data_IF_592867251006
#
_entry.id   IF_592867251006
#
_cell.length_a   1.000
_cell.length_b   1.000
_cell.length_c   1.000
_cell.angle_alpha   90.00
_cell.angle_beta   90.00
_cell.angle_gamma   90.00
#
_symmetry.space_group_name_H-M   'P 1'
#
loop_
_entity.id
_entity.type
_entity.pdbx_description
1 polymer ?
#
# COMPACT_ATOMS: atom_id res chain seq x y z
N UNK A 1 -11.29 12.72 -3.43
CA UNK A 1 -11.78 13.09 -4.69
C UNK A 1 -10.63 12.17 -5.44
N UNK A 2 -11.69 11.30 -6.45
CA UNK A 2 -10.72 10.28 -7.20
C UNK A 2 -11.74 11.03 -8.80
N UNK A 3 -10.83 10.99 -9.52
CA UNK A 3 -11.00 11.89 -10.42
C UNK A 3 -10.25 11.08 -12.37
N UNK A 4 -11.09 11.16 -12.67
CA UNK A 4 -10.56 9.99 -14.06
C UNK A 4 -11.30 11.06 -15.36
N UNK A 5 -10.03 11.56 -16.27
CA UNK A 5 -10.96 12.46 -17.39
C UNK A 5 -10.17 11.98 -18.71
N UNK A 6 -11.23 11.32 -19.28
CA UNK A 6 -10.91 10.21 -20.90
C UNK A 6 -11.60 11.08 -22.13
N UNK A 7 -11.23 11.62 -22.93
CA UNK A 7 -11.75 11.88 -23.97
C UNK A 7 -12.50 11.17 -24.90
N UNK A 8 -13.69 11.56 -25.39
CA UNK A 8 -14.58 10.62 -26.13
C UNK A 8 -14.11 9.66 -26.99
N UNK A 9 -12.61 9.78 -27.56
CA UNK A 9 -12.18 8.59 -28.62
C UNK A 9 -11.03 7.71 -27.73
N UNK A 10 -11.17 7.68 -26.27
CA UNK A 10 -10.72 6.88 -25.67
C UNK A 10 -11.61 6.34 -24.54
N UNK A 11 -11.32 4.39 -24.85
CA UNK A 11 -12.32 3.83 -23.74
C UNK A 11 -11.94 4.05 -22.68
N UNK A 12 -12.71 4.02 -21.44
CA UNK A 12 -12.34 3.82 -20.08
C UNK A 12 -11.73 2.35 -19.54
N UNK A 13 -10.81 2.22 -18.62
CA UNK A 13 -10.60 0.89 -18.21
C UNK A 13 -11.43 0.33 -17.00
N UNK A 14 -12.02 0.20 -16.85
CA UNK A 14 -12.99 -0.50 -15.70
C UNK A 14 -12.37 -1.23 -15.04
N UNK A 15 -11.59 -2.28 -15.05
CA UNK A 15 -10.66 -2.65 -14.15
C UNK A 15 -9.67 -2.04 -13.37
N UNK A 16 -9.30 -0.42 -13.48
CA UNK A 16 -8.75 0.72 -12.71
C UNK A 16 -9.76 1.26 -11.97
N UNK A 17 -10.97 1.19 -12.41
CA UNK A 17 -12.13 2.19 -11.95
C UNK A 17 -12.12 1.04 -10.40
N UNK A 18 -12.93 -0.39 -10.73
CA UNK A 18 -12.80 -1.38 -10.00
C UNK A 18 -11.68 -1.10 -8.74
N UNK A 19 -10.67 -1.34 -9.11
CA UNK A 19 -9.51 -1.67 -8.34
C UNK A 19 -8.70 -0.23 -7.45
N UNK A 20 -9.70 1.22 -7.44
CA UNK A 20 -9.88 2.23 -7.35
C UNK A 20 -10.67 2.42 -6.23
N UNK A 21 -11.64 2.22 -6.90
CA UNK A 21 -12.79 1.92 -5.10
C UNK A 21 -12.74 0.36 -4.77
N UNK A 22 -11.92 -0.21 -4.64
CA UNK A 22 -11.17 -1.28 -4.07
C UNK A 22 -10.43 -0.54 -2.75
N UNK A 23 -9.78 0.20 -3.38
CA UNK A 23 -8.60 1.16 -2.76
C UNK A 23 -8.84 1.68 -1.60
N UNK A 24 -9.84 2.96 -1.90
CA UNK A 24 -11.09 3.63 -1.29
C UNK A 24 -11.39 3.34 -0.34
N UNK A 25 -12.16 2.20 -0.60
CA UNK A 25 -13.00 1.26 0.60
C UNK A 25 -12.20 0.87 1.84
N UNK A 26 -10.86 0.43 1.04
CA UNK A 26 -9.84 -0.39 2.35
C UNK A 26 -9.05 0.90 3.03
N UNK A 27 -8.51 1.77 2.45
CA UNK A 27 -8.25 2.93 3.28
C UNK A 27 -8.71 3.30 3.89
N UNK A 28 -10.18 4.04 3.76
CA UNK A 28 -11.52 4.04 4.64
C UNK A 28 -11.61 2.96 5.69
N UNK A 29 -11.65 2.05 5.78
CA UNK A 29 -11.97 1.15 6.78
C UNK A 29 -10.82 0.52 7.79
N UNK A 30 -9.55 0.97 7.11
CA UNK A 30 -7.93 0.87 7.78
C UNK A 30 -6.89 1.43 8.25
N UNK A 31 -7.14 2.92 7.96
CA UNK A 31 -6.35 4.16 8.22
C UNK A 31 -4.93 3.69 7.51
N UNK A 32 -4.84 2.68 6.32
CA UNK A 32 -4.13 2.75 5.31
C UNK A 32 -3.80 3.27 3.61
N UNK A 33 -2.82 3.49 3.31
CA UNK A 33 -3.00 3.67 1.96
C UNK A 33 -2.40 2.89 0.56
N UNK A 34 -2.75 2.55 -0.47
CA UNK A 34 -2.59 1.73 -1.23
C UNK A 34 -1.13 2.15 -2.29
N UNK A 35 0.01 1.22 -2.24
CA UNK A 35 1.00 1.79 -3.01
C UNK A 35 0.77 1.84 -4.54
N UNK A 36 1.31 2.72 -5.64
CA UNK A 36 1.65 2.56 -6.78
C UNK A 36 1.64 1.49 -7.29
N UNK A 37 0.46 0.71 -7.84
CA UNK A 37 0.63 -0.50 -8.81
C UNK A 37 -0.34 -1.85 -7.91
N UNK A 38 -0.39 -1.19 -6.78
CA UNK A 38 -1.96 -2.25 -5.75
C UNK A 38 -2.56 -2.71 -6.44
N UNK A 39 -2.51 -3.98 -6.76
CA UNK A 39 -2.09 -5.12 -5.63
C UNK A 39 -0.71 -5.98 -6.49
N UNK A 40 -0.63 -5.45 -7.48
CA UNK A 40 0.42 -5.64 -8.04
C UNK A 40 1.63 -4.91 -7.56
N UNK A 41 1.98 -4.56 -6.67
CA UNK A 41 2.87 -3.56 -6.48
C UNK A 41 3.93 -4.62 -5.99
N UNK A 42 5.53 -4.03 -6.01
CA UNK A 42 6.46 -4.99 -4.91
C UNK A 42 6.49 -6.35 -5.21
N UNK A 43 6.14 -6.26 -6.49
CA UNK A 43 6.45 -7.98 -6.72
C UNK A 43 7.89 -8.12 -7.18
N UNK A 44 8.75 -7.57 -7.47
CA UNK A 44 10.73 -7.20 -7.61
C UNK A 44 10.88 -6.32 -6.56
N UNK A 45 11.53 -6.65 -5.91
CA UNK A 45 12.06 -5.93 -4.85
C UNK A 45 13.32 -5.93 -4.72
N UNK A 46 14.64 -5.03 -5.21
CA UNK A 46 16.19 -5.22 -4.97
C UNK A 46 16.33 -5.29 -3.88
N UNK A 47 16.64 -6.48 -3.18
CA UNK A 47 17.20 -6.15 -1.85
C UNK A 47 18.78 -5.53 -1.96
N UNK A 48 19.20 -5.26 -0.67
CA UNK A 48 20.96 -4.35 -0.36
C UNK A 48 21.91 -5.42 -0.85
N UNK A 49 21.71 -6.66 -0.63
CA UNK A 49 22.53 -8.15 -0.70
C UNK A 49 22.57 -8.51 -2.20
N UNK A 50 21.48 -7.80 -2.99
CA UNK A 50 21.61 -8.10 -4.71
C UNK A 50 20.44 -9.18 -4.84
N UNK A 51 19.83 -9.75 -3.84
CA UNK A 51 18.90 -10.73 -4.02
C UNK A 51 17.67 -9.85 -4.26
N UNK A 52 16.32 -10.62 -5.08
CA UNK A 52 15.12 -9.93 -5.43
C UNK A 52 14.25 -10.87 -4.39
N UNK A 53 13.12 -10.22 -4.04
CA UNK A 53 12.63 -10.29 -2.73
C UNK A 53 10.84 -10.00 -3.55
N UNK A 54 9.89 -11.16 -3.01
CA UNK A 54 8.56 -10.92 -3.76
C UNK A 54 7.96 -11.32 -2.24
N UNK A 55 8.54 -11.69 -1.75
CA UNK A 55 7.25 -10.96 -0.40
C UNK A 55 6.71 -10.33 0.10
N UNK A 56 7.05 -8.74 -0.33
CA UNK A 56 5.55 -7.82 -0.26
C UNK A 56 4.86 -7.60 -1.03
N UNK A 57 4.75 -8.49 -2.37
CA UNK A 57 4.07 -8.50 -3.38
C UNK A 57 1.94 -8.03 -2.65
N UNK A 58 1.57 -6.69 -3.20
CA UNK A 58 0.08 -6.67 -2.55
C UNK A 58 0.10 -5.71 -0.96
N UNK A 59 1.24 -5.46 -0.35
CA UNK A 59 1.47 -4.59 0.87
C UNK A 59 0.85 -3.45 0.67
N UNK A 60 0.41 -3.01 1.77
CA UNK A 60 -0.11 -1.36 1.71
C UNK A 60 0.77 -0.94 2.59
N UNK A 61 0.74 0.44 2.88
CA UNK A 61 1.66 1.65 3.59
C UNK A 61 0.56 2.21 4.62
N UNK A 62 1.09 2.10 6.25
CA UNK A 62 0.51 2.63 6.82
C UNK A 62 0.34 4.43 6.88
N UNK A 63 -0.83 5.08 7.21
CA UNK A 63 -0.89 6.17 7.30
C UNK A 63 0.17 7.03 8.16
N UNK A 64 0.87 7.93 7.60
CA UNK A 64 2.06 8.52 8.37
C UNK A 64 1.36 9.23 9.93
N UNK A 65 0.47 9.89 9.45
CA UNK A 65 -0.65 10.21 10.87
C UNK A 65 -1.13 9.44 11.81
N UNK A 66 -0.70 8.37 11.71
CA UNK A 66 -1.20 7.22 12.99
C UNK A 66 0.23 6.78 13.58
N UNK A 67 0.08 7.21 15.32
CA UNK A 67 1.00 7.28 15.80
C UNK A 67 1.95 6.35 15.64
N UNK A 68 2.98 5.39 16.66
CA UNK A 68 3.67 4.69 16.55
C UNK A 68 3.12 3.48 17.40
N UNK A 69 2.82 3.44 18.69
CA UNK A 69 1.68 2.94 19.17
C UNK A 69 0.59 2.65 18.60
N UNK A 70 -0.16 3.12 18.62
CA UNK A 70 -1.28 2.45 17.58
C UNK A 70 -0.93 1.67 16.15
N UNK A 71 0.29 2.22 15.76
CA UNK A 71 0.18 1.32 15.01
C UNK A 71 0.97 -0.46 15.10
N UNK A 72 1.55 -0.27 15.76
CA UNK A 72 1.86 -1.42 16.54
C UNK A 72 0.88 -2.22 17.22
N UNK A 73 -0.18 -1.39 17.85
CA UNK A 73 -1.53 -2.02 18.42
C UNK A 73 -1.71 -2.62 17.28
N UNK A 74 -2.18 -1.91 16.11
CA UNK A 74 -2.87 -2.14 14.70
C UNK A 74 -2.43 -3.49 14.04
N UNK A 75 -1.10 -3.22 14.03
CA UNK A 75 -0.21 -4.16 13.02
C UNK A 75 0.96 -4.60 13.88
N UNK A 76 1.63 -5.62 14.66
CA UNK A 76 2.68 -6.02 15.04
C UNK A 76 3.56 -6.14 13.90
N UNK A 77 3.52 -6.41 12.82
CA UNK A 77 3.98 -6.85 12.15
C UNK A 77 4.65 -5.89 10.77
N UNK A 78 4.05 -4.64 10.93
CA UNK A 78 4.71 -4.18 9.95
C UNK A 78 6.47 -3.85 9.94
N UNK A 79 6.39 -3.07 8.99
CA UNK A 79 8.00 -3.02 8.27
C UNK A 79 8.23 -1.53 8.03
N UNK A 80 9.05 -1.17 8.79
CA UNK A 80 9.71 0.46 8.54
C UNK A 80 11.00 0.05 7.69
N UNK A 81 10.84 0.90 6.36
CA UNK A 81 11.79 1.01 5.77
C UNK A 81 12.71 2.12 6.26
N UNK A 82 14.30 1.57 6.02
CA UNK A 82 15.31 3.29 6.47
C UNK A 82 15.52 3.80 4.43
N UNK A 83 15.52 4.82 5.10
CA UNK A 83 15.10 5.68 3.96
C UNK A 83 16.56 7.30 4.38
N UNK A 84 17.50 7.60 4.15
CA UNK A 84 18.37 8.54 4.32
C UNK A 84 18.14 9.65 5.19
N UNK A 85 16.67 9.83 4.70
CA UNK A 85 16.07 11.29 5.84
C UNK A 85 15.68 10.91 7.37
N UNK A 86 16.09 9.58 7.36
CA UNK A 86 15.91 9.22 9.05
C UNK A 86 14.70 9.35 9.97
N UNK A 87 13.51 9.53 8.78
CA UNK A 87 11.75 9.80 9.08
C UNK A 87 11.31 8.68 9.04
N UNK A 88 10.84 8.32 10.00
CA UNK A 88 9.88 6.66 9.72
C UNK A 88 8.37 6.77 9.21
N UNK A 89 8.37 7.38 8.06
CA UNK A 89 7.45 7.70 7.45
C UNK A 89 6.74 6.34 6.55
N UNK A 90 7.62 5.33 6.02
CA UNK A 90 7.58 4.23 4.96
C UNK A 90 7.65 3.20 5.75
N UNK A 91 6.31 2.73 6.23
CA UNK A 91 5.78 1.93 7.12
C UNK A 91 4.73 0.60 6.07
N UNK A 92 5.23 -0.35 6.11
CA UNK A 92 4.62 -1.29 4.72
C UNK A 92 3.88 -2.67 6.07
N UNK A 93 2.84 -2.91 5.42
CA UNK A 93 1.97 -3.90 5.91
C UNK A 93 1.74 -5.10 5.01
N UNK A 94 1.79 -6.32 5.33
CA UNK A 94 1.69 -7.26 4.63
C UNK A 94 0.52 -7.39 4.06
N UNK A 95 0.21 -7.85 2.50
CA UNK A 95 -1.26 -8.32 1.98
C UNK A 95 -2.35 -9.11 3.45
N UNK A 96 -1.37 -10.45 3.83
CA UNK A 96 -2.28 -11.44 4.92
C UNK A 96 -2.49 -10.52 5.95
N UNK A 97 -1.65 -9.41 6.60
CA UNK A 97 -1.87 -9.05 7.97
C UNK A 97 -3.11 -8.00 7.94
N UNK A 98 -2.98 -7.27 6.27
CA UNK A 98 -4.23 -6.06 6.29
C UNK A 98 -5.76 -6.96 6.16
N UNK A 99 -5.74 -8.67 5.49
CA UNK A 99 -6.75 -9.30 5.41
C UNK A 99 -7.02 -9.84 6.63
N UNK A 100 -6.46 -10.01 7.33
CA UNK A 100 -6.49 -10.59 9.00
C UNK A 100 -7.08 -9.24 9.96
N UNK A 101 -6.55 -8.32 9.74
CA UNK A 101 -6.98 -7.31 10.35
C UNK A 101 -8.52 -6.87 10.52
N UNK A 102 -9.58 -7.88 9.54
CA UNK A 102 -10.85 -7.17 9.48
C UNK A 102 -11.92 -7.92 10.58
#
# INVERSE_FOLDING_TARGET
MLSLNYPACVGRNMDEIVRCVEALQLSYQKSIATPANWPNNHADIPMADGTRSTEFKGSVFLLPTVSEEDAKKSYPNYHSCEVPSKINYLRLVKKEDVEAAA
#
